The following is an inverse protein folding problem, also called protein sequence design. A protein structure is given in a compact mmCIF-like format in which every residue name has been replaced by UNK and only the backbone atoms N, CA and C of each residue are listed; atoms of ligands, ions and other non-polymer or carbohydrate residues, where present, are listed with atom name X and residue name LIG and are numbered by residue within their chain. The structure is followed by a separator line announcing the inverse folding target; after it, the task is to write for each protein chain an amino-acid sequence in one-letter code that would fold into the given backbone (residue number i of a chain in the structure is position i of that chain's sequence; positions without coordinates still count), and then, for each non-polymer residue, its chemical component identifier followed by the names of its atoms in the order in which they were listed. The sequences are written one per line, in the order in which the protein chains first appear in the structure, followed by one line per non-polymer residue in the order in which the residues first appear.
data_IF_023149937009
#
_entry.id   IF_023149937009
#
_cell.length_a   1.000
_cell.length_b   1.000
_cell.length_c   1.000
_cell.angle_alpha   90.00
_cell.angle_beta   90.00
_cell.angle_gamma   90.00
#
_symmetry.space_group_name_H-M   'P 1'
#
loop_
_entity.id
_entity.type
_entity.pdbx_description
1 polymer ?
#
# COMPACT_ATOMS: atom_id res chain seq x y z
N UNK A 1 44.93 25.38 25.14
CA UNK A 1 44.38 26.06 24.22
C UNK A 1 44.37 24.58 23.42
N UNK A 2 42.85 24.10 23.65
CA UNK A 2 42.70 23.73 22.58
C UNK A 2 41.45 23.77 21.58
N UNK A 3 41.82 24.37 20.26
CA UNK A 3 40.98 24.94 19.27
C UNK A 3 40.18 23.97 18.19
N UNK A 4 38.99 24.32 18.42
CA UNK A 4 37.79 23.79 18.34
C UNK A 4 37.80 23.84 16.16
N UNK A 5 37.80 22.95 15.81
CA UNK A 5 37.75 23.12 14.30
C UNK A 5 36.45 22.71 14.00
N UNK A 6 35.55 23.47 14.12
CA UNK A 6 34.47 23.80 13.18
C UNK A 6 34.18 22.92 12.04
N UNK A 7 34.26 21.92 11.57
CA UNK A 7 33.62 21.45 10.23
C UNK A 7 32.30 21.50 9.54
N UNK A 8 32.35 22.34 8.65
CA UNK A 8 30.83 22.54 8.26
C UNK A 8 31.16 21.80 6.69
N UNK A 9 29.92 21.18 7.33
CA UNK A 9 29.22 20.06 6.42
C UNK A 9 28.62 20.94 5.56
N UNK A 10 29.13 21.36 4.03
CA UNK A 10 28.60 21.97 3.13
C UNK A 10 27.43 21.14 2.55
N UNK A 11 26.51 20.95 2.47
CA UNK A 11 25.52 20.05 1.29
C UNK A 11 25.50 20.98 0.24
N UNK A 12 25.72 20.55 -0.94
CA UNK A 12 26.18 20.97 -2.35
C UNK A 12 24.72 19.84 -2.86
N UNK A 13 23.71 21.08 -3.07
CA UNK A 13 22.35 20.97 -4.20
C UNK A 13 23.05 20.73 -5.37
N UNK A 14 23.47 19.43 -5.62
CA UNK A 14 23.39 19.04 -6.96
C UNK A 14 22.37 19.95 -8.20
N UNK A 15 22.03 20.75 -8.62
CA UNK A 15 21.13 21.31 -9.36
C UNK A 15 20.86 20.13 -10.83
N UNK A 16 19.88 19.49 -10.91
CA UNK A 16 20.09 18.90 -12.15
C UNK A 16 19.61 19.73 -12.94
N UNK A 17 20.90 19.36 -13.92
CA UNK A 17 20.74 20.45 -15.19
C UNK A 17 19.20 20.63 -15.90
N UNK A 18 18.72 21.58 -16.10
CA UNK A 18 17.91 21.80 -17.23
C UNK A 18 18.24 21.55 -18.74
N UNK A 19 17.99 20.11 -19.30
CA UNK A 19 18.34 20.27 -20.46
C UNK A 19 17.12 19.81 -20.98
N UNK A 20 16.28 20.19 -21.30
CA UNK A 20 15.50 20.71 -22.99
C UNK A 20 14.61 19.33 -23.09
N UNK A 21 13.25 19.67 -23.00
CA UNK A 21 12.46 18.81 -23.36
C UNK A 21 10.86 19.25 -22.62
N UNK A 22 10.04 20.40 -22.70
CA UNK A 22 8.68 20.64 -22.60
C UNK A 22 7.96 19.62 -23.60
N UNK A 23 8.34 18.21 -23.53
CA UNK A 23 6.60 17.43 -23.56
C UNK A 23 6.08 17.25 -22.39
N UNK A 24 5.00 17.73 -22.99
CA UNK A 24 3.80 16.90 -21.84
C UNK A 24 3.98 15.50 -21.56
N UNK A 25 4.22 15.23 -20.06
CA UNK A 25 4.29 14.07 -20.04
C UNK A 25 3.19 13.26 -19.47
N UNK A 26 2.68 12.61 -20.48
CA UNK A 26 1.01 12.17 -20.30
C UNK A 26 1.70 10.82 -18.73
N UNK A 27 -0.12 11.15 -18.60
CA UNK A 27 -0.28 9.85 -16.71
C UNK A 27 0.93 9.55 -16.59
N UNK A 28 1.49 8.59 -18.32
CA UNK A 28 2.55 7.24 -17.93
C UNK A 28 3.78 7.58 -17.41
N UNK A 29 4.35 8.85 -17.71
CA UNK A 29 5.54 9.11 -17.63
C UNK A 29 5.46 9.85 -16.13
N UNK A 30 4.43 10.44 -15.55
CA UNK A 30 4.59 11.07 -14.04
C UNK A 30 4.39 9.89 -13.06
N UNK A 31 3.51 8.31 -13.62
CA UNK A 31 3.39 7.53 -12.23
C UNK A 31 4.90 7.02 -12.21
N UNK A 32 5.42 6.76 -13.31
CA UNK A 32 6.58 5.99 -13.64
C UNK A 32 8.09 6.86 -13.43
N UNK A 33 7.89 8.14 -13.01
CA UNK A 33 8.90 9.19 -12.08
C UNK A 33 8.85 8.52 -10.76
N UNK A 34 7.51 9.12 -10.14
CA UNK A 34 6.69 9.64 -8.82
C UNK A 34 7.24 7.67 -7.84
N UNK A 35 7.02 6.79 -8.60
CA UNK A 35 7.67 5.40 -8.55
C UNK A 35 9.13 5.18 -8.39
N UNK A 36 9.98 5.40 -9.45
CA UNK A 36 10.97 5.93 -8.80
C UNK A 36 11.60 6.77 -8.07
N UNK A 37 11.43 7.67 -7.80
CA UNK A 37 11.65 8.55 -6.48
C UNK A 37 11.14 7.86 -5.46
N UNK A 38 9.98 7.00 -4.99
CA UNK A 38 10.04 6.75 -4.04
C UNK A 38 10.58 5.42 -3.44
N UNK A 39 10.94 4.49 -4.87
CA UNK A 39 11.59 3.43 -4.07
C UNK A 39 13.28 4.15 -3.19
N UNK A 40 13.88 5.25 -3.90
CA UNK A 40 14.94 6.08 -3.25
C UNK A 40 14.97 6.29 -2.31
N UNK A 41 13.57 6.35 -1.41
CA UNK A 41 13.32 6.79 -0.04
C UNK A 41 13.38 5.31 0.76
N UNK A 42 14.84 5.03 0.76
CA UNK A 42 15.11 4.08 1.60
C UNK A 42 15.18 4.72 3.25
N UNK A 43 14.01 4.15 4.02
CA UNK A 43 13.85 4.57 5.38
C UNK A 43 15.65 3.99 6.35
N UNK A 44 16.21 4.69 6.54
CA UNK A 44 17.54 4.24 6.93
C UNK A 44 17.54 2.96 8.38
N UNK A 45 17.86 2.06 7.43
CA UNK A 45 17.83 0.76 8.08
C UNK A 45 18.41 1.02 10.14
N UNK A 46 17.34 1.20 10.52
CA UNK A 46 17.76 1.43 12.43
C UNK A 46 18.59 0.32 12.28
N UNK A 47 19.66 0.67 13.21
CA UNK A 47 20.99 -0.10 13.67
C UNK A 47 20.42 -1.45 14.37
N UNK A 48 20.58 -2.50 13.49
CA UNK A 48 20.25 -3.74 14.53
C UNK A 48 20.86 -4.11 15.49
N UNK A 49 20.33 -4.29 16.45
CA UNK A 49 20.54 -4.34 17.72
C UNK A 49 19.55 -5.80 17.91
N UNK A 50 20.09 -7.27 17.83
CA UNK A 50 19.90 -8.54 18.71
C UNK A 50 18.05 -8.67 18.31
N UNK A 51 18.40 -9.89 17.80
CA UNK A 51 17.24 -10.82 17.73
C UNK A 51 15.99 -11.10 18.84
N UNK A 52 15.02 -10.41 18.50
CA UNK A 52 13.78 -11.12 19.29
C UNK A 52 12.90 -11.51 18.20
N UNK A 53 12.67 -12.84 18.05
CA UNK A 53 11.75 -13.68 17.33
C UNK A 53 10.61 -13.63 17.89
N UNK A 54 9.86 -12.20 17.30
CA UNK A 54 8.86 -11.91 17.10
C UNK A 54 7.92 -11.50 15.66
N UNK A 55 7.64 -12.75 15.15
CA UNK A 55 7.25 -12.47 13.46
C UNK A 55 6.03 -11.79 13.28
N UNK A 56 5.04 -11.50 13.94
CA UNK A 56 4.08 -10.43 13.75
C UNK A 56 4.66 -8.92 13.52
N UNK A 57 5.71 -8.72 14.31
CA UNK A 57 6.14 -7.57 14.61
C UNK A 57 6.80 -6.60 13.72
N UNK A 58 7.53 -7.90 12.56
CA UNK A 58 8.20 -7.56 11.49
C UNK A 58 7.54 -6.97 10.53
N UNK A 59 6.51 -8.12 10.19
CA UNK A 59 6.03 -7.85 9.27
C UNK A 59 4.89 -6.56 9.05
N UNK A 60 4.34 -5.84 10.19
CA UNK A 60 3.16 -5.37 10.42
C UNK A 60 4.20 -3.73 10.11
N UNK A 61 5.77 -3.82 10.68
CA UNK A 61 6.41 -3.11 10.48
C UNK A 61 7.15 -2.83 8.93
N UNK A 62 6.82 -3.55 8.49
CA UNK A 62 7.39 -3.78 6.71
C UNK A 62 6.07 -3.06 5.84
N UNK A 63 4.81 -3.23 6.44
CA UNK A 63 3.58 -2.92 6.03
C UNK A 63 3.65 -1.52 6.18
N UNK A 64 3.70 -0.93 7.43
CA UNK A 64 3.59 0.46 7.79
C UNK A 64 4.26 1.22 7.17
N UNK A 65 5.95 0.62 6.70
CA UNK A 65 6.79 1.44 5.78
C UNK A 65 6.29 1.36 4.56
N UNK A 66 5.97 -0.01 3.92
CA UNK A 66 4.84 0.13 2.38
C UNK A 66 4.13 1.22 2.31
N UNK A 67 3.35 1.16 3.47
CA UNK A 67 1.97 2.20 3.15
C UNK A 67 2.37 3.71 3.08
N UNK A 68 3.66 3.99 3.85
CA UNK A 68 3.90 5.23 3.95
C UNK A 68 4.75 5.38 2.47
N UNK A 69 5.31 4.86 1.70
CA UNK A 69 5.97 4.47 0.71
C UNK A 69 4.82 4.93 -0.68
N UNK A 70 3.36 4.04 -0.26
CA UNK A 70 2.19 4.15 -1.17
C UNK A 70 1.84 5.29 -1.02
N UNK A 71 1.79 6.13 -0.04
CA UNK A 71 1.01 8.12 0.27
C UNK A 71 1.93 8.63 0.01
N UNK A 72 3.28 8.79 0.13
CA UNK A 72 3.80 9.54 -0.81
C UNK A 72 4.03 9.45 -2.18
N UNK A 73 3.97 8.33 -2.50
CA UNK A 73 3.91 7.87 -4.01
C UNK A 73 2.48 8.76 -4.77
N UNK A 74 1.20 8.67 -3.93
CA UNK A 74 0.25 9.12 -4.45
C UNK A 74 0.40 10.90 -4.20
N UNK A 75 0.57 11.17 -3.63
CA UNK A 75 0.64 12.58 -2.76
C UNK A 75 1.79 13.48 -3.74
N UNK A 76 2.53 12.58 -4.46
CA UNK A 76 3.29 13.46 -5.39
C UNK A 76 3.22 13.25 -6.71
N UNK A 77 1.61 12.01 -6.79
CA UNK A 77 1.53 12.34 -8.59
C UNK A 77 0.39 13.78 -9.00
N UNK A 78 0.98 14.33 -10.41
CA UNK A 78 0.33 15.83 -10.48
C UNK A 78 -1.09 15.90 -10.38
N UNK A 79 -2.17 15.14 -11.14
CA UNK A 79 -3.41 15.11 -11.56
C UNK A 79 -4.15 14.52 -10.27
N UNK A 80 -3.52 13.69 -8.95
CA UNK A 80 -3.73 13.74 -7.92
C UNK A 80 -3.94 15.17 -7.57
N UNK A 81 -3.30 15.58 -7.03
CA UNK A 81 -2.53 16.70 -6.60
C UNK A 81 -3.87 18.20 -6.83
N UNK A 82 -3.66 17.79 -8.32
CA UNK A 82 -5.00 18.66 -8.94
C UNK A 82 -6.66 18.44 -8.45
N UNK A 83 -6.84 17.47 -7.92
CA UNK A 83 -8.28 16.97 -7.68
C UNK A 83 -8.56 17.83 -5.97
N UNK A 84 -9.56 18.32 -5.93
CA UNK A 84 -10.33 18.97 -4.59
C UNK A 84 -9.68 17.98 -3.33
N UNK A 85 -9.12 18.68 -2.18
CA UNK A 85 -8.83 18.11 -1.05
C UNK A 85 -9.64 16.62 -0.90
N UNK A 86 -11.05 17.16 -0.64
CA UNK A 86 -12.01 16.62 -0.66
C UNK A 86 -12.31 14.91 -1.31
N UNK A 87 -11.92 15.03 -2.53
CA UNK A 87 -11.80 14.07 -3.67
C UNK A 87 -10.21 13.24 -3.57
N UNK A 88 -9.75 13.95 -3.02
CA UNK A 88 -8.33 13.10 -2.87
C UNK A 88 -8.39 12.53 -1.58
N UNK A 89 -8.99 12.30 -0.37
CA UNK A 89 -9.53 12.08 0.59
C UNK A 89 -10.29 10.82 0.50
N UNK A 90 -11.06 11.28 -0.78
CA UNK A 90 -12.50 10.26 -0.60
C UNK A 90 -11.72 9.05 -1.71
N UNK A 91 -10.44 9.20 -1.98
CA UNK A 91 -9.78 8.31 -3.08
C UNK A 91 -8.78 7.81 -2.09
N UNK A 92 -8.19 7.99 -1.31
CA UNK A 92 -7.15 7.59 -0.03
C UNK A 92 -8.01 6.69 0.83
N UNK A 93 -9.03 6.87 1.46
CA UNK A 93 -9.90 6.52 2.00
C UNK A 93 -10.42 5.23 1.35
N UNK A 94 -10.88 5.29 0.39
CA UNK A 94 -11.23 4.26 -1.01
C UNK A 94 -10.06 3.05 -1.16
N UNK A 95 -8.62 3.58 -1.44
CA UNK A 95 -7.83 2.92 -2.50
C UNK A 95 -6.44 2.44 -1.66
N UNK A 96 -6.27 2.86 -0.43
CA UNK A 96 -5.33 2.38 1.06
C UNK A 96 -4.89 1.46 0.44
N UNK A 97 -5.96 0.29 1.27
CA UNK A 97 -5.78 -1.00 1.37
C UNK A 97 -5.22 -2.04 0.40
N UNK A 98 -6.04 -1.88 -0.99
CA UNK A 98 -5.72 -2.85 -1.93
C UNK A 98 -4.30 -1.73 -2.67
N UNK A 99 -4.17 -0.65 -2.61
CA UNK A 99 -2.92 -0.17 -2.64
C UNK A 99 -1.88 -0.61 -1.65
N UNK A 100 -1.96 -0.89 -0.85
CA UNK A 100 -1.33 -1.20 0.34
C UNK A 100 -0.45 -2.47 0.00
N UNK A 101 -1.82 -3.11 -0.37
CA UNK A 101 -1.81 -5.00 -0.23
C UNK A 101 -0.47 -5.06 -1.86
N UNK A 102 -1.34 -4.36 -2.89
CA UNK A 102 -0.11 -4.00 -3.88
C UNK A 102 1.43 -4.10 -3.95
N UNK A 103 1.90 -2.85 -2.55
CA UNK A 103 2.52 -2.61 -2.31
C UNK A 103 3.50 -3.05 -2.08
N UNK A 104 3.15 -4.41 -0.95
CA UNK A 104 3.45 -5.64 -0.28
C UNK A 104 3.85 -6.61 -1.00
N UNK A 105 3.43 -6.78 -2.28
CA UNK A 105 3.77 -7.21 -3.47
C UNK A 105 4.95 -7.19 -4.21
N UNK A 106 4.64 -5.82 -4.34
CA UNK A 106 6.50 -5.39 -5.07
C UNK A 106 7.59 -5.35 -3.99
N UNK A 107 7.17 -4.48 -2.42
CA UNK A 107 8.77 -5.20 -1.68
C UNK A 107 9.03 -6.34 -1.16
N UNK A 108 8.01 -7.54 -2.22
CA UNK A 108 8.12 -9.32 -1.84
C UNK A 108 7.98 -9.30 -0.41
N UNK A 109 7.30 -8.83 0.17
CA UNK A 109 6.70 -8.85 2.05
C UNK A 109 5.72 -10.39 2.01
N UNK A 110 6.51 -11.25 2.49
CA UNK A 110 6.01 -12.51 2.81
C UNK A 110 5.42 -12.28 4.46
N UNK A 111 4.41 -13.01 4.01
CA UNK A 111 4.06 -13.42 5.85
C UNK A 111 3.11 -14.46 6.27
N UNK A 112 4.03 -15.17 7.31
CA UNK A 112 3.23 -16.21 7.58
C UNK A 112 2.26 -16.07 9.01
N UNK A 113 0.98 -15.85 8.84
CA UNK A 113 -0.13 -16.08 10.02
C UNK A 113 0.62 -17.63 10.65
N UNK A 114 1.31 -17.51 11.63
CA UNK A 114 1.34 -19.13 12.03
C UNK A 114 0.14 -19.13 13.05
N UNK A 115 -0.31 -20.25 12.50
CA UNK A 115 -1.71 -21.07 13.36
C UNK A 115 -0.76 -21.29 14.53
N UNK A 116 -1.00 -20.50 15.57
CA UNK A 116 -1.02 -21.25 16.88
C UNK A 116 -2.23 -21.93 16.97
N UNK A 117 -2.58 -23.84 16.44
CA UNK A 117 -3.19 -24.51 16.58
C UNK A 117 -3.44 -24.06 18.23
N UNK A 118 -4.41 -23.52 18.88
CA UNK A 118 -4.74 -23.47 20.34
C UNK A 118 -4.86 -24.43 20.57
N UNK A 119 -4.37 -25.86 21.34
CA UNK A 119 -4.68 -27.11 21.44
C UNK A 119 -5.94 -26.98 22.03
N UNK A 120 -7.12 -27.33 21.38
CA UNK A 120 -8.66 -27.67 21.58
C UNK A 120 -8.48 -27.88 23.46
N UNK A 121 -9.51 -27.35 24.23
CA UNK A 121 -9.56 -27.26 25.36
C UNK A 121 -10.01 -29.14 26.18
N UNK A 122 -10.04 -29.73 24.92
CA UNK A 122 -10.36 -31.19 25.35
C UNK A 122 -8.42 -31.44 24.87
N UNK A 123 -7.69 -31.36 23.57
CA UNK A 123 -6.22 -31.82 23.82
C UNK A 123 -5.40 -31.14 25.19
N UNK A 124 -6.24 -29.70 25.64
CA UNK A 124 -5.17 -29.13 26.71
C UNK A 124 -5.82 -30.02 27.94
N UNK A 125 -6.95 -30.64 28.41
CA UNK A 125 -7.13 -31.52 29.25
C UNK A 125 -6.25 -33.32 29.16
N UNK A 126 -6.23 -33.30 28.25
CA UNK A 126 -6.10 -35.04 27.27
C UNK A 126 -4.37 -35.21 27.64
N UNK A 127 -3.38 -33.88 27.55
CA UNK A 127 -2.21 -33.66 27.49
C UNK A 127 -1.18 -33.14 28.99
N UNK A 128 -2.27 -33.04 29.59
CA UNK A 128 -1.97 -32.94 30.92
C UNK A 128 -0.55 -32.08 31.52
N UNK A 129 -0.62 -30.88 30.86
CA UNK A 129 0.71 -30.02 30.95
C UNK A 129 0.54 -29.04 32.49
N UNK A 130 1.09 -28.91 33.97
CA UNK A 130 1.06 -28.87 34.95
C UNK A 130 1.53 -27.56 34.79
N UNK A 131 0.65 -26.51 34.42
CA UNK A 131 0.81 -25.16 35.19
C UNK A 131 -0.22 -24.54 35.55
N UNK A 132 -0.33 -24.03 36.69
CA UNK A 132 -0.04 -22.98 37.66
C UNK A 132 -1.00 -21.97 37.54
N UNK A 133 -2.18 -22.12 38.46
CA UNK A 133 -3.24 -21.35 38.93
C UNK A 133 -2.92 -20.37 38.97
N UNK A 134 -3.35 -19.06 38.44
CA UNK A 134 -2.92 -17.37 38.71
C UNK A 134 -1.37 -16.34 38.29
N UNK A 135 -1.66 -16.42 36.78
CA UNK A 135 -1.30 -15.15 35.99
C UNK A 135 -2.47 -15.19 34.74
N UNK A 136 -3.63 -14.25 35.07
CA UNK A 136 -4.36 -13.89 33.99
C UNK A 136 -4.05 -12.19 33.41
N UNK A 137 -2.57 -12.46 32.63
CA UNK A 137 -2.32 -11.06 32.36
C UNK A 137 -1.12 -11.13 30.89
N UNK A 138 -1.54 -11.26 29.79
CA UNK A 138 -0.84 -10.64 28.77
C UNK A 138 -0.20 -11.55 28.02
N UNK A 139 -0.95 -12.63 27.05
CA UNK A 139 0.13 -12.94 25.50
C UNK A 139 -0.48 -13.80 24.82
N UNK A 140 -1.94 -12.90 23.98
CA UNK A 140 -2.81 -13.15 23.37
C UNK A 140 -1.92 -13.40 21.75
N UNK A 141 -1.20 -14.33 21.20
CA UNK A 141 -1.20 -14.79 20.01
C UNK A 141 -2.81 -14.77 19.30
N UNK A 142 -3.25 -14.33 19.20
CA UNK A 142 -4.27 -14.27 18.37
C UNK A 142 -3.95 -13.96 16.94
N UNK A 143 -4.61 -14.64 16.55
CA UNK A 143 -5.39 -14.74 15.06
C UNK A 143 -5.96 -13.48 15.34
N UNK A 144 -5.86 -12.27 14.71
CA UNK A 144 -6.47 -11.58 15.22
C UNK A 144 -7.83 -11.67 14.65
N UNK A 145 -8.37 -11.91 16.03
CA UNK A 145 -10.23 -12.34 16.29
C UNK A 145 -10.61 -11.67 15.50
N UNK A 146 -11.75 -12.52 14.42
CA UNK A 146 -12.44 -11.87 13.33
C UNK A 146 -11.99 -11.85 11.78
N UNK A 147 -10.63 -12.05 11.68
CA UNK A 147 -10.47 -12.32 10.12
C UNK A 147 -10.37 -13.85 10.12
N UNK A 148 -10.90 -13.99 8.34
CA UNK A 148 -11.24 -15.37 7.87
C UNK A 148 -10.12 -16.10 7.59
N UNK A 149 -9.99 -17.29 7.57
CA UNK A 149 -8.85 -17.93 6.73
C UNK A 149 -8.67 -17.61 5.03
N UNK A 150 -9.86 -17.61 4.83
CA UNK A 150 -10.39 -17.25 3.42
C UNK A 150 -9.33 -15.94 3.18
N UNK A 151 -10.06 -14.37 3.87
CA UNK A 151 -9.34 -13.39 3.25
C UNK A 151 -8.02 -13.48 3.69
N UNK A 152 -7.16 -14.38 4.52
CA UNK A 152 -5.92 -14.48 4.57
C UNK A 152 -5.55 -15.44 3.36
N UNK A 153 -5.83 -15.80 2.92
CA UNK A 153 -5.29 -17.25 1.45
C UNK A 153 -5.68 -16.16 0.62
N UNK A 154 -6.55 -15.66 0.14
CA UNK A 154 -7.26 -14.47 -1.08
C UNK A 154 -5.80 -13.45 -0.97
N UNK A 155 -5.43 -12.62 0.29
CA UNK A 155 -4.20 -11.85 0.32
C UNK A 155 -3.39 -12.50 -0.15
N UNK A 156 -2.96 -13.89 -0.14
CA UNK A 156 -1.51 -14.81 0.26
C UNK A 156 -1.57 -15.61 -1.53
N UNK A 157 -2.62 -16.12 -1.74
CA UNK A 157 -2.94 -15.77 -3.70
C UNK A 157 -2.61 -14.72 -4.09
N UNK A 158 -2.75 -13.81 -4.04
CA UNK A 158 -2.44 -12.44 -4.60
C UNK A 158 -1.01 -12.17 -4.60
N UNK A 159 -0.45 -11.87 -3.86
CA UNK A 159 1.07 -11.93 -3.62
C UNK A 159 1.80 -13.07 -3.98
N UNK A 160 1.53 -14.31 -4.03
CA UNK A 160 2.20 -15.39 -5.20
C UNK A 160 1.72 -15.32 -6.96
N UNK A 161 0.17 -14.59 -7.06
CA UNK A 161 0.00 -14.64 -8.53
C UNK A 161 1.05 -13.41 -8.91
N UNK A 162 1.35 -12.43 -8.36
CA UNK A 162 2.22 -11.60 -8.68
C UNK A 162 3.20 -11.89 -8.94
N UNK A 163 3.63 -12.29 -7.77
CA UNK A 163 5.04 -13.01 -8.26
C UNK A 163 5.68 -13.92 -8.81
N UNK A 164 4.51 -14.87 -8.90
CA UNK A 164 4.49 -15.37 -10.80
C UNK A 164 4.58 -14.56 -11.83
N UNK A 165 3.91 -13.76 -12.21
CA UNK A 165 3.65 -12.97 -13.23
C UNK A 165 5.17 -12.60 -13.55
N UNK A 166 6.28 -12.16 -12.60
CA UNK A 166 7.08 -11.19 -12.35
C UNK A 166 6.75 -9.80 -12.50
N UNK A 167 6.30 -9.22 -11.96
CA UNK A 167 5.85 -7.86 -12.31
C UNK A 167 6.87 -6.54 -12.47
N UNK A 168 7.24 -6.08 -13.46
CA UNK A 168 8.23 -4.76 -13.22
C UNK A 168 7.73 -3.57 -12.61
N UNK A 169 9.05 -2.83 -11.75
CA UNK A 169 8.69 -1.58 -11.07
C UNK A 169 7.51 -0.52 -11.82
N UNK A 170 8.16 -0.25 -13.55
CA UNK A 170 6.41 0.37 -14.43
C UNK A 170 5.64 0.20 -14.09
N UNK A 171 5.58 -1.59 -14.66
CA UNK A 171 4.26 -2.06 -14.38
C UNK A 171 3.12 -1.70 -12.82
N UNK A 172 3.90 -1.87 -11.54
CA UNK A 172 3.33 -1.62 -10.48
C UNK A 172 2.74 -0.10 -10.68
N UNK A 173 3.95 0.75 -11.08
CA UNK A 173 3.17 2.66 -10.95
C UNK A 173 2.44 2.56 -11.71
N UNK A 174 2.09 1.75 -12.99
CA UNK A 174 0.56 1.73 -13.79
C UNK A 174 -0.21 1.23 -12.94
N UNK A 175 -0.29 0.12 -12.22
CA UNK A 175 -1.46 -0.38 -11.63
C UNK A 175 -1.97 -0.31 -10.16
N UNK A 176 -0.80 0.49 -9.77
CA UNK A 176 -1.10 2.03 -8.28
C UNK A 176 -2.14 2.54 -8.87
N UNK A 177 -1.38 3.52 -10.29
CA UNK A 177 -2.19 4.59 -10.45
C UNK A 177 -4.02 4.00 -11.43
N UNK A 178 -4.03 2.78 -11.52
CA UNK A 178 -5.65 2.04 -12.24
C UNK A 178 -6.23 1.51 -10.79
N UNK A 179 -5.41 1.55 -10.04
CA UNK A 179 -6.34 1.14 -8.62
C UNK A 179 -6.85 2.24 -7.71
N UNK A 180 -5.58 3.39 -7.84
CA UNK A 180 -6.05 4.64 -7.01
C UNK A 180 -6.96 5.12 -7.97
N UNK A 181 -7.07 5.44 -9.12
CA UNK A 181 -8.18 6.37 -10.00
C UNK A 181 -9.09 5.37 -10.03
N UNK A 182 -10.60 4.87 -9.46
CA UNK A 182 -11.24 4.42 -9.16
C UNK A 182 -12.46 4.66 -9.01
N UNK A 183 -13.26 5.14 -10.24
CA UNK A 183 -14.44 6.11 -9.96
C UNK A 183 -16.04 5.33 -8.78
N UNK A 184 -15.59 4.46 -9.15
CA UNK A 184 -16.86 3.45 -8.38
C UNK A 184 -16.41 3.65 -6.72
N UNK A 185 -15.57 3.21 -6.28
CA UNK A 185 -14.80 3.31 -5.13
C UNK A 185 -15.00 5.06 -4.83
N UNK A 186 -14.45 5.64 -5.38
CA UNK A 186 -14.95 7.09 -5.35
C UNK A 186 -16.26 7.54 -4.86
N UNK A 187 -17.31 7.25 -5.94
CA UNK A 187 -18.43 7.31 -5.53
C UNK A 187 -19.18 6.94 -4.31
N UNK A 188 -18.69 5.75 -3.98
CA UNK A 188 -19.23 4.81 -2.45
C UNK A 188 -18.74 5.91 -1.23
N UNK A 189 -17.90 6.33 -1.63
CA UNK A 189 -17.23 7.70 0.04
C UNK A 189 -17.62 8.79 -0.59
N UNK A 190 -17.80 9.05 -1.84
CA UNK A 190 -18.46 10.76 -1.62
C UNK A 190 -20.45 10.68 -1.83
N UNK A 191 -21.12 9.58 -1.67
CA UNK A 191 -22.20 9.33 -1.53
C UNK A 191 -23.00 10.03 -0.59
N UNK A 192 -22.53 10.51 0.68
CA UNK A 192 -23.11 11.52 1.40
C UNK A 192 -23.07 13.26 1.10
N UNK A 193 -22.50 13.17 0.20
CA UNK A 193 -21.91 14.32 -0.44
C UNK A 193 -23.01 14.94 -1.36
N UNK A 194 -23.61 13.65 -2.15
CA UNK A 194 -24.35 13.39 -3.65
C UNK A 194 -25.99 14.53 -3.55
N UNK A 195 -26.27 14.21 -2.16
CA UNK A 195 -27.34 15.13 -1.63
C UNK A 195 -27.14 17.01 -1.07
N UNK A 196 -25.98 16.63 -0.72
CA UNK A 196 -25.25 18.00 -0.17
C UNK A 196 -24.93 19.21 -1.32
N UNK A 197 -24.00 18.59 -1.97
CA UNK A 197 -23.06 19.13 -3.10
C UNK A 197 -24.01 18.81 -4.19
N UNK A 198 -23.42 20.24 -5.06
CA UNK A 198 -24.84 19.68 -6.70
C UNK A 198 -23.93 18.51 -7.32
N UNK A 199 -25.03 18.22 -7.44
CA UNK A 199 -24.61 16.61 -8.00
C UNK A 199 -23.87 16.72 -9.44
N UNK A 200 -24.17 17.33 -10.23
CA UNK A 200 -23.12 17.50 -10.94
C UNK A 200 -21.46 17.49 -10.87
N UNK A 201 -20.84 18.20 -10.03
CA UNK A 201 -19.84 18.12 -9.44
C UNK A 201 -18.68 16.91 -9.23
N UNK A 202 -20.13 16.23 -8.37
CA UNK A 202 -19.36 14.29 -8.41
C UNK A 202 -19.05 13.76 -9.55
N UNK A 203 -20.01 14.16 -10.32
CA UNK A 203 -20.25 13.78 -12.06
C UNK A 203 -18.89 13.79 -12.57
N UNK A 204 -18.89 15.31 -12.35
CA UNK A 204 -17.75 15.79 -13.24
C UNK A 204 -16.60 14.97 -12.99
N UNK A 205 -16.28 15.01 -11.29
CA UNK A 205 -14.93 14.66 -10.94
C UNK A 205 -15.15 13.17 -11.21
N UNK A 206 -15.98 12.35 -10.96
CA UNK A 206 -15.93 10.86 -11.40
C UNK A 206 -15.72 10.59 -13.09
N UNK A 207 -15.91 11.51 -13.79
CA UNK A 207 -15.61 11.52 -15.40
C UNK A 207 -14.17 11.78 -15.88
N UNK A 208 -14.10 12.56 -14.79
CA UNK A 208 -12.39 12.87 -14.89
C UNK A 208 -11.00 11.87 -14.10
N UNK A 209 -11.96 11.22 -13.40
CA UNK A 209 -11.18 10.20 -12.39
C UNK A 209 -10.90 8.71 -13.19
N UNK A 210 -12.20 8.59 -14.11
CA UNK A 210 -12.35 7.50 -15.63
C UNK A 210 -11.33 7.99 -16.36
N UNK A 211 -11.48 9.23 -16.84
CA UNK A 211 -9.75 9.14 -17.27
C UNK A 211 -8.89 9.05 -17.46
N UNK A 212 -8.36 9.49 -16.42
CA UNK A 212 -7.09 9.09 -15.37
C UNK A 212 -6.57 7.46 -15.37
N UNK A 213 -8.03 7.12 -14.80
CA UNK A 213 -8.04 5.48 -14.75
C UNK A 213 -7.57 4.55 -16.19
N UNK A 214 -8.10 5.31 -17.54
CA UNK A 214 -8.59 4.69 -18.86
C UNK A 214 -6.73 4.77 -18.96
N UNK A 215 -6.15 6.13 -18.80
CA UNK A 215 -4.60 6.42 -19.67
C UNK A 215 -3.78 5.74 -18.50
N UNK A 216 -4.03 5.34 -17.42
CA UNK A 216 -3.05 4.30 -16.59
C UNK A 216 -3.07 3.18 -17.39
N UNK A 217 -4.33 2.61 -17.38
CA UNK A 217 -4.45 1.31 -18.38
C UNK A 217 -3.78 1.50 -19.44
N UNK A 218 -4.15 2.18 -20.91
CA UNK A 218 -3.43 2.54 -21.83
C UNK A 218 -1.57 2.48 -21.86
N UNK A 219 -1.35 2.99 -20.87
CA UNK A 219 0.00 3.37 -20.58
C UNK A 219 0.31 2.19 -19.95
N UNK A 220 0.21 1.51 -19.69
CA UNK A 220 0.66 -0.26 -19.28
C UNK A 220 0.39 -0.92 -20.21
N UNK A 221 -1.01 -0.66 -20.89
CA UNK A 221 -0.67 -2.02 -22.21
C UNK A 221 0.38 -0.97 -23.20
N UNK A 222 1.07 -0.32 -23.81
CA UNK A 222 1.92 0.30 -24.24
C UNK A 222 3.06 -0.20 -23.56
N UNK A 223 2.98 -0.11 -22.67
CA UNK A 223 4.48 -0.90 -21.56
C UNK A 223 4.87 -1.86 -22.19
N UNK A 224 3.84 -2.96 -22.20
CA UNK A 224 4.20 -4.11 -22.06
C UNK A 224 4.32 -4.00 -23.94
N UNK A 225 3.55 -3.68 -24.73
CA UNK A 225 3.92 -4.16 -25.97
C UNK A 225 5.04 -3.37 -26.57
N UNK A 226 6.05 -2.66 -26.01
CA UNK A 226 6.85 -2.29 -25.90
C UNK A 226 8.05 -3.51 -25.40
N UNK A 227 8.18 -3.57 -24.43
CA UNK A 227 8.78 -4.13 -23.91
C UNK A 227 8.63 -5.75 -23.97
N UNK A 228 7.58 -5.96 -23.80
CA UNK A 228 6.72 -7.81 -23.78
C UNK A 228 6.61 -8.28 -25.10
N UNK A 229 7.04 -7.60 -26.12
CA UNK A 229 6.42 -7.97 -27.76
C UNK A 229 5.98 -9.81 -27.68
N UNK A 230 6.75 -10.11 -26.82
CA UNK A 230 6.51 -11.37 -27.27
C UNK A 230 5.54 -13.15 -26.50
N UNK A 231 5.21 -11.91 -25.35
CA UNK A 231 4.13 -12.14 -24.44
C UNK A 231 2.72 -11.24 -24.63
N UNK A 232 1.96 -11.37 -25.79
CA UNK A 232 0.85 -11.25 -26.02
C UNK A 232 -0.20 -11.26 -24.91
N UNK A 233 -0.08 -12.01 -24.04
CA UNK A 233 -1.13 -12.04 -23.03
C UNK A 233 -0.68 -11.90 -21.43
N UNK A 234 0.42 -10.86 -21.26
CA UNK A 234 1.06 -10.35 -20.60
C UNK A 234 0.02 -9.39 -19.65
N UNK A 235 -0.24 -8.07 -20.99
CA UNK A 235 -1.48 -7.71 -20.19
C UNK A 235 -2.68 -7.79 -19.56
N UNK A 236 -3.37 -8.99 -20.09
CA UNK A 236 -4.02 -9.61 -19.36
C UNK A 236 -4.30 -10.56 -18.14
N UNK A 237 -2.64 -11.03 -17.78
CA UNK A 237 -2.17 -11.83 -16.33
C UNK A 237 -1.89 -10.63 -15.77
N UNK A 238 -1.44 -8.91 -16.02
CA UNK A 238 -1.38 -7.81 -15.27
C UNK A 238 -3.22 -8.04 -14.63
N UNK A 239 -4.01 -7.51 -15.49
CA UNK A 239 -5.15 -7.14 -15.50
C UNK A 239 -6.17 -8.39 -14.18
N UNK A 240 -6.22 -9.75 -14.28
CA UNK A 240 -6.39 -10.61 -13.77
C UNK A 240 -5.74 -10.80 -12.26
N UNK A 241 -4.79 -10.76 -11.86
CA UNK A 241 -3.90 -10.16 -10.93
C UNK A 241 -4.41 -9.42 -10.04
N UNK A 242 -4.37 -8.00 -10.80
CA UNK A 242 -5.64 -6.72 -10.38
C UNK A 242 -6.73 -6.97 -9.95
N UNK A 243 -7.52 -7.48 -10.79
CA UNK A 243 -9.02 -8.61 -10.26
C UNK A 243 -9.00 -8.78 -9.19
N UNK A 244 -8.01 -9.66 -8.81
CA UNK A 244 -8.04 -10.66 -7.47
C UNK A 244 -8.04 -9.64 -6.09
N UNK A 245 -7.47 -8.32 -6.33
CA UNK A 245 -7.72 -6.97 -5.32
C UNK A 245 -9.05 -6.53 -4.96
N UNK A 246 -10.15 -7.21 -5.86
CA UNK A 246 -11.71 -7.07 -5.78
C UNK A 246 -11.88 -8.07 -4.48
N UNK A 247 -11.12 -9.12 -3.88
CA UNK A 247 -11.60 -10.06 -2.80
C UNK A 247 -11.71 -9.44 -1.32
N UNK A 248 -10.35 -8.51 -1.56
CA UNK A 248 -9.32 -8.23 -0.42
C UNK A 248 -10.33 -7.11 0.47
N UNK A 249 -10.86 -7.35 1.78
CA UNK A 249 -11.64 -6.31 2.69
C UNK A 249 -10.80 -5.46 3.04
N UNK A 250 -10.80 -3.78 3.22
CA UNK A 250 -9.91 -2.88 3.83
C UNK A 250 -9.89 -3.56 5.47
N UNK A 251 -11.07 -3.83 6.32
CA UNK A 251 -10.56 -4.29 7.76
C UNK A 251 -9.83 -5.36 7.92
N UNK A 252 -9.78 -6.12 7.12
CA UNK A 252 -8.92 -7.34 7.33
C UNK A 252 -7.66 -7.08 7.23
N UNK A 253 -7.27 -6.63 6.09
CA UNK A 253 -5.67 -5.58 5.68
C UNK A 253 -5.25 -4.87 6.61
N UNK A 254 -6.41 -4.27 7.93
CA UNK A 254 -5.63 -3.26 8.87
C UNK A 254 -5.91 -4.20 10.20
N UNK A 255 -6.52 -5.07 10.44
CA UNK A 255 -6.37 -5.86 11.20
C UNK A 255 -5.20 -7.02 11.29
N UNK A 256 -4.79 -7.34 10.24
CA UNK A 256 -3.63 -8.23 10.10
C UNK A 256 -2.39 -7.51 9.91
N UNK A 257 -2.44 -6.13 9.35
CA UNK A 257 -1.11 -5.62 9.47
C UNK A 257 -1.00 -4.35 10.04
N UNK A 258 -1.87 -3.80 10.59
CA UNK A 258 -1.84 -2.49 11.05
C UNK A 258 -2.26 -2.10 12.62
N UNK A 259 -3.25 -3.00 12.66
CA UNK A 259 -3.98 -3.13 14.06
C UNK A 259 -2.61 -3.35 15.61
N UNK A 260 -1.67 -4.28 14.35
CA UNK A 260 -0.94 -4.77 15.74
C UNK A 260 -0.08 -3.62 16.26
N UNK A 261 -0.04 -2.47 15.78
CA UNK A 261 0.67 -1.44 15.40
C UNK A 261 0.54 -0.40 16.07
N UNK A 262 -1.14 0.19 15.77
CA UNK A 262 -1.64 1.49 15.56
C UNK A 262 -2.34 1.18 16.94
N UNK A 263 -2.83 -0.44 17.36
CA UNK A 263 -3.85 -0.73 18.50
C UNK A 263 -5.28 -0.15 18.29
N UNK A 264 -5.57 0.24 18.71
CA UNK A 264 -7.51 0.69 18.33
C UNK A 264 -7.62 2.09 17.86
N UNK A 265 -6.52 3.01 17.36
CA UNK A 265 -6.39 4.03 16.91
C UNK A 265 -7.37 3.69 15.20
N UNK A 266 -8.19 4.38 14.92
CA UNK A 266 -8.90 4.54 13.77
C UNK A 266 -7.66 4.99 12.55
N UNK A 267 -7.76 3.84 11.68
CA UNK A 267 -6.89 3.70 10.51
C UNK A 267 -7.35 5.06 9.76
N UNK A 268 -8.35 5.62 9.73
CA UNK A 268 -8.53 6.70 8.59
C UNK A 268 -8.15 8.05 9.65
N UNK A 269 -7.44 7.89 10.24
CA UNK A 269 -6.86 9.35 11.10
C UNK A 269 -5.54 8.67 10.94
N UNK A 270 -5.05 7.92 11.15
CA UNK A 270 -3.70 7.09 10.99
C UNK A 270 -3.06 7.81 9.55
N UNK A 271 -4.14 7.84 8.40
CA UNK A 271 -3.82 7.97 6.93
C UNK A 271 -3.93 9.15 7.07
N UNK A 272 -4.93 9.82 7.40
CA UNK A 272 -4.64 11.57 7.28
C UNK A 272 -3.49 12.16 8.25
N UNK A 273 -3.02 11.73 9.14
CA UNK A 273 -1.53 12.59 9.90
C UNK A 273 -0.86 11.51 8.78
N UNK A 274 -0.55 10.88 8.54
CA UNK A 274 0.04 10.16 7.19
C UNK A 274 0.76 10.97 5.86
N UNK A 275 -0.29 11.38 5.58
CA UNK A 275 -0.63 11.98 4.57
C UNK A 275 -0.44 13.23 4.31
N UNK A 276 -1.13 14.02 5.50
CA UNK A 276 -0.83 15.64 5.61
C UNK A 276 0.03 16.22 6.88
N UNK A 277 0.23 15.23 7.40
CA UNK A 277 1.42 15.25 8.47
C UNK A 277 3.11 15.56 7.50
N UNK A 278 3.45 16.69 8.67
CA UNK A 278 4.83 17.14 8.10
C UNK A 278 5.97 16.06 7.88
#
# INVERSE_FOLDING_TARGET
MVMKSDQKVTIRKTQPSVLGGRGQRGLGGLLVHECDYSLNVTLSPAPMTTFSRDPPTVTCKAASAVLVKTLRFVKNVPCFRELPEDDQLALIRSGWAPLLVLGLAQDRVDFETTETVEPSMLQRILTGSPEGRNQALGCHSRTAAGVSVLDIEAIKAFLKKCWSVDISTKEYAYLKGAVLFNPGRFLIRARPRLFTENMWRVCAASTYIQSLRREAHQALNEHVRLIHREDTTRFAKLLIALSMLRAIRPPVVAQLFLKPVIGTVNIEEVLMEMFYGK
#
